data_IF_047014541725
#
_entry.id   IF_047014541725
#
_cell.length_a   1.000
_cell.length_b   1.000
_cell.length_c   1.000
_cell.angle_alpha   90.00
_cell.angle_beta   90.00
_cell.angle_gamma   90.00
#
_symmetry.space_group_name_H-M   'P 1'
#
loop_
_entity.id
_entity.type
_entity.pdbx_description
1 polymer ?
#
# COMPACT_ATOMS: atom_id res chain seq x y z
N UNK A 1 0.84 9.76 26.44
CA UNK A 1 0.11 11.19 25.94
C UNK A 1 -0.87 11.14 25.13
N UNK A 2 -1.77 11.32 25.11
CA UNK A 2 -2.54 11.69 24.17
C UNK A 2 -2.19 12.46 22.27
N UNK A 3 -0.64 12.79 22.95
CA UNK A 3 -0.51 13.65 21.72
C UNK A 3 0.84 12.17 20.93
N UNK A 4 1.19 11.39 21.98
CA UNK A 4 1.85 10.47 21.67
C UNK A 4 0.55 9.14 20.61
N UNK A 5 -0.41 9.20 21.14
CA UNK A 5 -1.03 8.04 20.76
C UNK A 5 -1.77 8.68 18.95
N UNK A 6 -2.06 10.33 19.19
CA UNK A 6 -2.25 10.87 18.13
C UNK A 6 -1.31 10.73 16.81
N UNK A 7 -0.18 11.00 17.20
CA UNK A 7 1.08 10.71 16.18
C UNK A 7 1.28 9.12 15.83
N UNK A 8 1.04 8.07 16.58
CA UNK A 8 1.10 6.31 16.29
C UNK A 8 -0.19 6.70 15.41
N UNK A 9 -1.69 6.77 15.54
CA UNK A 9 -3.01 6.93 14.98
C UNK A 9 -2.42 7.55 13.19
N UNK A 10 -1.83 8.55 13.35
CA UNK A 10 -1.13 9.33 11.95
C UNK A 10 -0.23 7.78 11.13
N UNK A 11 0.75 8.36 12.12
CA UNK A 11 1.81 7.18 11.44
C UNK A 11 0.94 5.68 10.63
N UNK A 12 0.12 5.13 11.57
CA UNK A 12 -0.34 3.94 11.22
C UNK A 12 -1.56 3.89 9.89
N UNK A 13 -1.89 5.23 9.78
CA UNK A 13 -2.64 5.67 8.26
C UNK A 13 -1.63 5.94 7.30
N UNK A 14 0.03 5.79 7.51
CA UNK A 14 0.71 6.42 6.33
C UNK A 14 1.33 4.60 5.70
N UNK A 15 0.65 3.93 6.97
CA UNK A 15 1.51 2.31 6.60
C UNK A 15 0.40 1.52 5.49
N UNK A 16 1.24 0.78 5.26
CA UNK A 16 0.78 -0.54 4.01
C UNK A 16 -0.32 -1.02 4.29
N UNK A 17 -1.23 -0.86 3.68
CA UNK A 17 -2.91 -1.74 3.80
C UNK A 17 -2.48 -3.51 4.46
N UNK A 18 -0.91 -3.63 3.64
CA UNK A 18 -0.79 -4.92 3.68
C UNK A 18 -0.26 -5.53 4.65
N UNK A 19 1.61 -4.93 5.31
CA UNK A 19 2.58 -5.49 5.80
C UNK A 19 2.26 -4.59 7.28
N UNK A 20 1.53 -3.38 6.93
CA UNK A 20 1.92 -2.77 8.26
C UNK A 20 3.29 -2.05 8.71
N UNK A 21 4.06 -2.44 7.96
CA UNK A 21 5.15 -2.37 8.29
C UNK A 21 6.51 -1.18 7.57
N UNK A 22 5.61 -1.03 6.73
CA UNK A 22 6.79 0.52 5.43
C UNK A 22 5.46 1.15 5.05
N UNK A 23 5.95 2.13 4.64
CA UNK A 23 4.99 3.36 4.28
C UNK A 23 4.54 3.21 3.02
N UNK A 24 3.33 3.69 2.56
CA UNK A 24 3.16 3.41 1.34
C UNK A 24 3.64 4.51 0.42
N UNK A 25 3.88 3.68 -0.39
CA UNK A 25 4.49 4.28 -1.72
C UNK A 25 4.06 3.96 -3.37
N UNK A 26 3.22 3.59 -2.91
CA UNK A 26 2.36 2.89 -4.61
C UNK A 26 1.14 2.37 -4.22
N UNK A 27 0.59 2.76 -5.88
CA UNK A 27 -0.97 3.36 -5.48
C UNK A 27 -0.97 2.32 -7.04
N UNK A 28 -2.39 1.30 -6.48
CA UNK A 28 -3.01 0.68 -8.07
C UNK A 28 -4.34 1.26 -8.24
N UNK A 29 -3.92 2.05 -9.60
CA UNK A 29 -4.97 2.93 -10.25
C UNK A 29 -6.27 2.04 -10.63
N UNK A 30 -6.39 1.12 -10.72
CA UNK A 30 -7.57 0.24 -10.80
C UNK A 30 -8.68 0.27 -9.70
N UNK A 31 -8.12 0.69 -8.33
CA UNK A 31 -9.01 0.10 -6.82
C UNK A 31 -8.29 1.21 -6.21
N UNK A 32 -7.82 2.29 -6.51
CA UNK A 32 -6.92 3.02 -5.83
C UNK A 32 -6.28 2.65 -4.35
N UNK A 33 -6.15 1.33 -4.01
CA UNK A 33 -5.37 1.09 -2.75
C UNK A 33 -4.17 1.20 -2.75
N UNK A 34 -3.41 1.46 -1.62
CA UNK A 34 -2.50 1.86 -1.84
C UNK A 34 -1.25 0.85 -1.14
N UNK A 35 -0.03 0.20 -0.81
CA UNK A 35 0.61 -0.54 -0.51
C UNK A 35 1.96 0.10 -0.47
N UNK A 36 3.08 -0.78 0.22
CA UNK A 36 4.11 -0.85 -0.05
C UNK A 36 4.99 -0.99 -1.50
N UNK A 37 6.01 -0.69 -2.16
CA UNK A 37 6.42 -1.21 -3.34
C UNK A 37 6.45 -2.80 -2.68
N UNK A 38 7.44 -3.23 -2.33
CA UNK A 38 7.84 -4.69 -1.49
C UNK A 38 6.30 -5.28 -1.76
N UNK A 39 5.55 -5.26 -1.12
CA UNK A 39 3.95 -5.83 -1.18
C UNK A 39 3.34 -6.01 -2.45
N UNK A 40 3.59 -5.26 -3.30
CA UNK A 40 3.44 -4.65 -4.46
C UNK A 40 3.90 -5.69 -5.64
N UNK A 41 5.14 -5.56 -5.54
CA UNK A 41 6.37 -6.62 -6.06
C UNK A 41 6.04 -7.88 -6.09
N UNK A 42 6.20 -8.42 -4.50
CA UNK A 42 5.98 -9.80 -4.40
C UNK A 42 5.10 -10.53 -4.87
N UNK A 43 3.42 -9.63 -5.30
CA UNK A 43 2.36 -9.80 -5.73
C UNK A 43 2.34 -9.90 -7.34
N UNK A 44 3.40 -9.54 -7.92
CA UNK A 44 3.88 -9.23 -9.40
C UNK A 44 4.84 -10.01 -9.38
N UNK A 45 5.51 -10.58 -8.98
CA UNK A 45 6.77 -11.63 -9.00
C UNK A 45 6.16 -12.93 -9.06
N UNK A 46 4.97 -13.34 -8.08
CA UNK A 46 4.51 -14.27 -7.49
C UNK A 46 3.23 -14.47 -8.43
N UNK A 47 3.24 -13.93 -9.42
CA UNK A 47 1.90 -13.89 -10.63
C UNK A 47 0.41 -13.60 -10.02
N UNK A 48 0.29 -12.96 -8.69
CA UNK A 48 -1.01 -13.24 -8.19
C UNK A 48 -1.48 -11.68 -8.28
N UNK A 49 -0.83 -10.99 -9.26
CA UNK A 49 -2.03 -9.69 -9.59
C UNK A 49 -2.85 -9.50 -9.33
N UNK A 50 -3.72 -9.55 -7.99
CA UNK A 50 -4.39 -8.95 -7.95
C UNK A 50 -4.45 -8.68 -6.06
N UNK A 51 -5.16 -7.02 -6.19
CA UNK A 51 -5.03 -5.91 -4.80
C UNK A 51 -5.73 -6.84 -3.80
N UNK A 52 -4.51 -6.84 -2.26
CA UNK A 52 -3.98 -7.51 -1.38
C UNK A 52 -5.41 -7.11 -0.66
N UNK A 53 -6.46 -6.02 -0.94
CA UNK A 53 -7.00 -5.60 -0.17
C UNK A 53 -8.58 -5.69 -0.70
N UNK A 54 -8.73 -5.70 -1.79
CA UNK A 54 -10.09 -5.83 -2.05
C UNK A 54 -10.01 -7.00 -3.53
N UNK A 55 -9.01 -8.02 -3.71
CA UNK A 55 -8.73 -8.90 -4.73
C UNK A 55 -9.09 -8.70 -5.99
N UNK A 56 -9.11 -7.16 -6.58
CA UNK A 56 -9.48 -6.65 -7.38
C UNK A 56 -8.03 -7.14 -9.05
N UNK A 57 -8.30 -7.80 -9.56
CA UNK A 57 -7.19 -8.03 -10.76
C UNK A 57 -6.42 -6.75 -11.71
N UNK A 58 -5.08 -6.51 -11.37
CA UNK A 58 -4.35 -5.03 -12.00
C UNK A 58 -3.23 -6.01 -12.90
N UNK A 59 -2.88 -4.56 -13.68
CA UNK A 59 -2.08 -5.07 -14.87
C UNK A 59 -0.48 -4.19 -13.85
N UNK A 60 0.69 -4.62 -14.19
CA UNK A 60 1.97 -4.04 -13.55
C UNK A 60 1.65 -2.16 -14.17
N UNK A 61 1.47 -2.05 -15.13
CA UNK A 61 1.06 -0.59 -15.64
C UNK A 61 -0.08 0.03 -14.96
N UNK A 62 -0.80 -0.62 -13.91
CA UNK A 62 -1.69 0.36 -13.24
C UNK A 62 -0.87 0.57 -12.26
N UNK A 63 0.34 -0.07 -11.65
CA UNK A 63 0.78 0.44 -10.16
C UNK A 63 1.97 1.80 -10.49
N UNK A 64 1.57 2.98 -9.56
CA UNK A 64 2.39 3.74 -10.15
C UNK A 64 3.04 4.27 -8.74
N UNK A 65 3.78 5.48 -8.74
CA UNK A 65 4.43 5.48 -7.49
C UNK A 65 3.78 6.48 -6.47
N UNK A 66 3.49 6.59 -5.07
CA UNK A 66 2.55 7.72 -4.59
C UNK A 66 3.75 7.85 -3.70
N UNK A 67 3.73 9.53 -3.73
CA UNK A 67 4.66 10.48 -3.00
C UNK A 67 3.77 11.47 -1.90
N UNK A 68 4.47 10.91 -0.99
CA UNK A 68 3.61 11.57 0.85
C UNK A 68 5.18 12.53 0.77
N UNK A 69 4.51 13.64 1.26
CA UNK A 69 5.04 14.50 1.33
C UNK A 69 3.87 15.31 2.65
#
# INVERSE_FOLDING_TARGET
>A
SEAEQYVEHLNSLLRCSSCKERYRDRIILRCLHTFCEACVSARIQTRQRKCPHCGLAFATSDVQVLYLQ
#
